data_IF_918118965051
#
_entry.id   IF_918118965051
#
_cell.length_a   1.000
_cell.length_b   1.000
_cell.length_c   1.000
_cell.angle_alpha   90.00
_cell.angle_beta   90.00
_cell.angle_gamma   90.00
#
_symmetry.space_group_name_H-M   'P 1'
#
loop_
_entity.id
_entity.type
_entity.pdbx_description
1 polymer ?
#
# COMPACT_ATOMS: atom_id res chain seq x y z
N UNK A 1 14.41 29.88 7.52
CA UNK A 1 13.43 29.04 8.16
C UNK A 1 12.81 28.46 7.35
N UNK A 2 11.60 29.02 6.24
CA UNK A 2 10.55 28.97 5.52
C UNK A 2 10.90 28.01 4.53
N UNK A 3 11.96 27.87 3.83
CA UNK A 3 12.36 26.79 3.08
C UNK A 3 12.39 25.22 3.57
N UNK A 4 12.72 25.39 4.54
CA UNK A 4 13.49 23.75 4.98
C UNK A 4 11.71 23.42 5.79
N UNK A 5 11.15 23.91 6.17
CA UNK A 5 9.45 23.82 6.36
C UNK A 5 9.22 23.16 5.02
N UNK A 6 8.92 24.41 3.75
CA UNK A 6 8.33 24.17 2.66
C UNK A 6 9.07 21.94 1.94
N UNK A 7 10.12 22.01 2.10
CA UNK A 7 10.88 21.17 1.53
C UNK A 7 10.31 19.68 2.52
N UNK A 8 10.10 20.00 3.67
CA UNK A 8 9.63 18.63 4.23
C UNK A 8 8.14 18.50 4.01
N UNK A 9 7.33 19.70 4.14
CA UNK A 9 6.01 19.09 3.46
C UNK A 9 5.96 18.50 1.96
N UNK A 10 6.78 19.38 1.14
CA UNK A 10 6.84 18.40 -0.04
C UNK A 10 7.36 17.24 -0.14
N UNK A 11 8.64 16.56 0.81
CA UNK A 11 9.07 15.31 1.27
C UNK A 11 7.70 14.34 1.77
N UNK A 12 7.37 14.75 2.65
CA UNK A 12 6.11 14.28 3.43
C UNK A 12 4.93 14.29 1.79
N UNK A 13 4.38 15.09 1.33
CA UNK A 13 3.47 14.92 0.70
C UNK A 13 4.03 13.52 -0.92
N UNK A 14 5.04 13.65 -1.21
CA UNK A 14 5.73 12.85 -2.01
C UNK A 14 4.99 11.53 -1.74
N UNK A 15 5.98 11.16 -0.19
CA UNK A 15 6.16 9.90 0.54
C UNK A 15 4.80 9.34 0.31
N UNK A 16 3.80 10.14 1.03
CA UNK A 16 1.94 9.33 1.34
C UNK A 16 1.34 9.38 -0.14
N UNK A 17 1.93 10.01 -1.26
CA UNK A 17 1.42 9.90 -2.54
C UNK A 17 2.12 8.32 -2.85
N UNK A 18 3.14 8.34 -3.00
CA UNK A 18 4.04 6.90 -3.24
C UNK A 18 3.53 5.89 -2.68
N UNK A 19 3.30 5.98 -1.03
CA UNK A 19 2.33 4.98 -0.34
C UNK A 19 0.85 4.25 -0.97
N UNK A 20 -0.14 5.53 -1.40
CA UNK A 20 -0.51 5.36 -2.02
C UNK A 20 -1.04 4.50 -3.50
N UNK A 21 -0.09 5.10 -4.31
CA UNK A 21 0.34 3.99 -5.66
C UNK A 21 0.56 2.75 -4.98
N UNK A 22 1.62 2.36 -4.29
CA UNK A 22 1.78 1.16 -3.68
C UNK A 22 1.04 0.51 -3.07
N UNK A 23 -0.10 1.06 -2.18
CA UNK A 23 -1.62 0.53 -1.82
C UNK A 23 -1.93 0.15 -2.83
N UNK A 24 -2.07 1.32 -3.86
CA UNK A 24 -3.35 0.71 -4.82
C UNK A 24 -2.71 -0.51 -5.78
N UNK A 25 -1.33 -0.77 -6.05
CA UNK A 25 -0.52 -1.86 -6.91
C UNK A 25 -1.26 -3.30 -6.34
N UNK A 26 -0.74 -3.17 -4.78
CA UNK A 26 -1.18 -4.09 -4.56
C UNK A 26 -2.50 -4.86 -3.87
N UNK A 27 -3.35 -3.30 -4.00
CA UNK A 27 -4.84 -3.96 -3.66
C UNK A 27 -4.93 -5.29 -5.12
N UNK A 28 -4.83 -4.15 -6.37
CA UNK A 28 -4.84 -4.49 -7.58
C UNK A 28 -4.66 -5.87 -7.98
N UNK A 29 -3.14 -6.40 -7.17
CA UNK A 29 -2.65 -7.32 -7.67
C UNK A 29 -3.64 -8.46 -6.62
N UNK A 30 -3.58 -8.18 -5.68
CA UNK A 30 -4.55 -9.42 -4.99
C UNK A 30 -6.14 -9.23 -5.51
N UNK A 31 -6.88 -8.45 -6.20
CA UNK A 31 -7.90 -8.78 -6.67
C UNK A 31 -7.76 -9.32 -8.19
N UNK A 32 -6.62 -9.49 -8.76
CA UNK A 32 -6.16 -10.06 -9.93
C UNK A 32 -6.31 -11.52 -9.33
N UNK A 33 -5.31 -11.70 -8.37
CA UNK A 33 -4.79 -12.84 -7.74
C UNK A 33 -6.17 -13.77 -7.73
N UNK A 34 -7.28 -13.12 -7.11
CA UNK A 34 -8.51 -13.56 -6.14
C UNK A 34 -9.41 -13.73 -6.79
N UNK A 35 -9.54 -13.35 -8.46
CA UNK A 35 -10.11 -13.19 -9.51
C UNK A 35 -9.98 -14.47 -10.07
N UNK A 36 -8.18 -14.92 -10.68
CA UNK A 36 -7.83 -15.80 -11.26
C UNK A 36 -7.77 -17.17 -10.45
N UNK A 37 -8.23 -17.05 -9.19
CA UNK A 37 -8.03 -18.53 -8.16
C UNK A 37 -9.71 -18.82 -8.48
N UNK A 38 -10.69 -18.04 -8.37
CA UNK A 38 -11.98 -18.11 -7.98
C UNK A 38 -12.00 -18.79 -9.53
N UNK A 39 -11.77 -18.39 -10.84
CA UNK A 39 -12.38 -19.00 -12.03
C UNK A 39 -11.59 -19.95 -12.12
N UNK A 40 -10.31 -20.38 -11.89
CA UNK A 40 -9.89 -21.97 -11.29
C UNK A 40 -11.08 -22.99 -10.40
N UNK A 41 -11.26 -22.59 -9.59
CA UNK A 41 -11.94 -23.27 -8.16
C UNK A 41 -13.37 -23.22 -8.85
N UNK A 42 -13.68 -22.35 -9.35
CA UNK A 42 -15.38 -22.71 -10.29
C UNK A 42 -15.62 -23.39 -10.94
N UNK A 43 -14.75 -23.30 -12.07
CA UNK A 43 -14.38 -24.34 -13.33
C UNK A 43 -14.03 -25.91 -12.54
N UNK A 44 -13.43 -26.35 -11.74
CA UNK A 44 -12.94 -27.56 -10.88
C UNK A 44 -14.51 -27.84 -10.23
N UNK A 45 -14.97 -26.85 -9.48
CA UNK A 45 -16.32 -27.88 -8.88
C UNK A 45 -17.23 -27.66 -9.67
N UNK A 46 -17.66 -27.02 -10.44
CA UNK A 46 -18.45 -27.13 -12.01
C UNK A 46 -18.22 -28.14 -12.47
N UNK A 47 -17.44 -28.69 -12.77
CA UNK A 47 -16.54 -30.03 -13.39
C UNK A 47 -17.16 -31.51 -12.56
N UNK A 48 -16.57 -30.80 -11.33
CA UNK A 48 -16.43 -32.79 -10.13
C UNK A 48 -17.86 -32.53 -9.39
N UNK A 49 -19.13 -31.41 -9.38
CA UNK A 49 -20.21 -31.57 -8.68
C UNK A 49 -21.56 -31.22 -9.46
N UNK A 50 -21.47 -30.25 -10.55
CA UNK A 50 -22.67 -30.09 -11.21
C UNK A 50 -22.57 -28.49 -10.48
N UNK A 51 -22.30 -28.05 -9.21
CA UNK A 51 -22.50 -26.49 -8.60
C UNK A 51 -21.75 -25.79 -8.56
N UNK A 52 -22.62 -24.45 -8.70
CA UNK A 52 -22.27 -22.92 -8.59
C UNK A 52 -21.82 -23.16 -7.54
N UNK A 53 -20.75 -22.14 -7.18
CA UNK A 53 -19.97 -21.60 -6.04
C UNK A 53 -20.23 -19.95 -6.37
N UNK A 54 -20.99 -19.56 -5.14
CA UNK A 54 -21.35 -18.06 -5.16
C UNK A 54 -20.37 -17.30 -4.85
N UNK A 55 -19.85 -16.05 -6.28
CA UNK A 55 -18.85 -14.97 -6.04
C UNK A 55 -18.63 -14.84 -4.79
N UNK A 56 -19.48 -14.47 -4.06
CA UNK A 56 -19.50 -13.47 -3.11
C UNK A 56 -19.12 -14.22 -1.43
N UNK A 57 -18.87 -15.21 -1.53
CA UNK A 57 -18.22 -15.63 -0.11
C UNK A 57 -17.12 -16.00 -0.73
N UNK A 58 -16.49 -16.25 -1.78
CA UNK A 58 -14.99 -16.70 -1.56
C UNK A 58 -14.48 -15.17 -1.56
N UNK A 59 -14.96 -13.87 -2.64
CA UNK A 59 -14.73 -12.54 -3.28
C UNK A 59 -14.64 -11.81 -1.54
N UNK A 60 -15.67 -11.72 -0.93
CA UNK A 60 -15.12 -11.04 0.29
C UNK A 60 -14.18 -11.13 1.34
N UNK A 61 -13.49 -12.37 1.78
CA UNK A 61 -12.29 -12.58 2.72
C UNK A 61 -11.52 -12.47 1.68
N UNK A 62 -11.75 -12.56 0.35
CA UNK A 62 -10.32 -11.97 -0.12
C UNK A 62 -9.95 -10.43 -0.24
N UNK A 63 -11.21 -9.81 -0.57
CA UNK A 63 -10.80 -8.09 -0.15
C UNK A 63 -10.72 -7.79 1.19
N UNK A 64 -10.87 -8.46 2.27
CA UNK A 64 -10.88 -8.04 3.74
C UNK A 64 -9.49 -8.33 3.45
N UNK A 65 -8.38 -10.02 3.21
CA UNK A 65 -7.32 -9.90 3.48
C UNK A 65 -6.51 -8.66 2.82
N UNK A 66 -6.77 -8.66 1.08
CA UNK A 66 -5.90 -7.79 0.70
C UNK A 66 -6.11 -6.35 0.75
N UNK A 67 -6.88 -5.73 2.09
CA UNK A 67 -7.25 -4.84 2.24
C UNK A 67 -6.32 -4.34 3.71
N UNK A 68 -5.91 -5.58 4.63
CA UNK A 68 -5.39 -5.36 5.72
C UNK A 68 -3.90 -5.66 5.39
N UNK A 69 -3.49 -6.12 4.26
CA UNK A 69 -2.27 -6.35 3.60
C UNK A 69 -1.49 -5.15 3.25
N UNK A 70 -2.46 -4.55 2.26
CA UNK A 70 -2.19 -2.92 1.30
C UNK A 70 -1.97 -2.46 2.85
N UNK A 71 -2.75 -2.25 3.33
CA UNK A 71 -3.10 -1.32 4.76
C UNK A 71 -1.32 -1.50 5.54
N UNK A 72 -0.98 -2.58 5.80
CA UNK A 72 0.11 -3.03 6.35
C UNK A 72 1.28 -2.30 5.54
N UNK A 73 1.38 -2.68 4.47
CA UNK A 73 2.84 -2.12 3.49
C UNK A 73 2.69 -0.78 3.26
N UNK A 74 1.57 0.21 3.26
CA UNK A 74 1.31 1.43 3.18
C UNK A 74 1.70 2.08 4.54
N UNK A 75 1.01 1.89 5.97
CA UNK A 75 1.61 2.03 7.22
C UNK A 75 3.04 2.13 7.11
N UNK A 76 3.81 0.38 7.20
CA UNK A 76 5.25 0.50 7.09
C UNK A 76 6.14 1.51 6.37
N UNK A 77 5.64 2.12 4.70
CA UNK A 77 6.26 3.06 3.91
C UNK A 77 6.03 4.03 4.97
N UNK A 78 4.85 4.41 4.85
CA UNK A 78 4.69 5.76 5.93
C UNK A 78 5.89 6.11 7.14
N UNK A 79 5.75 4.75 7.97
CA UNK A 79 6.50 4.99 9.11
C UNK A 79 7.98 4.96 8.92
N UNK A 80 8.71 4.22 7.96
CA UNK A 80 9.96 4.28 7.82
C UNK A 80 10.42 5.85 7.04
N UNK A 81 9.49 6.33 6.73
CA UNK A 81 9.27 7.88 5.95
C UNK A 81 9.73 9.06 6.76
N UNK A 82 8.71 8.80 7.33
CA UNK A 82 8.59 9.99 8.78
C UNK A 82 9.81 9.65 9.82
N UNK A 83 10.43 8.38 9.95
CA UNK A 83 11.60 8.45 10.73
C UNK A 83 12.69 8.91 10.13
N UNK A 84 13.03 8.43 9.02
CA UNK A 84 14.31 9.12 8.26
C UNK A 84 14.01 10.53 8.45
N UNK A 85 12.87 11.20 7.93
CA UNK A 85 12.39 12.68 7.52
C UNK A 85 13.12 13.11 9.34
N UNK A 86 12.41 12.48 10.36
CA UNK A 86 12.59 13.41 12.07
C UNK A 86 14.18 13.33 11.86
N UNK A 87 14.83 12.03 11.06
CA UNK A 87 16.43 11.49 11.67
C UNK A 87 17.06 13.03 10.75
N UNK A 88 17.05 13.18 9.27
CA UNK A 88 17.25 14.04 8.60
C UNK A 88 17.45 15.72 9.40
N UNK A 89 16.26 15.91 9.52
CA UNK A 89 15.58 17.12 10.28
C UNK A 89 16.44 17.42 11.43
N UNK A 90 16.91 16.40 12.13
CA UNK A 90 17.34 16.65 13.61
C UNK A 90 18.98 16.28 13.52
N UNK A 91 19.97 15.96 11.94
CA UNK A 91 21.07 15.96 11.85
C UNK A 91 21.16 17.39 10.48
N UNK A 92 20.34 18.15 10.69
CA UNK A 92 20.79 19.37 10.06
C UNK A 92 20.92 20.47 11.53
N UNK A 93 21.93 20.40 12.30
CA UNK A 93 22.65 21.45 12.67
C UNK A 93 23.63 22.36 11.96
N UNK A 94 23.36 23.62 11.29
CA UNK A 94 24.59 24.49 10.50
C UNK A 94 24.43 24.20 9.14
N UNK A 95 23.68 24.59 8.46
CA UNK A 95 24.00 25.49 7.18
C UNK A 95 24.73 26.47 7.68
N UNK A 96 25.87 26.63 7.74
CA UNK A 96 26.85 27.95 8.35
C UNK A 96 26.28 28.56 6.88
N UNK A 97 26.36 30.01 7.38
CA UNK A 97 26.53 31.26 5.97
C UNK A 97 27.53 31.63 5.45
N UNK A 98 28.03 30.87 4.42
CA UNK A 98 29.19 31.58 3.89
C UNK A 98 28.92 33.32 3.93
N UNK A 99 29.84 34.15 4.13
CA UNK A 99 30.23 35.40 4.06
C UNK A 99 31.38 35.10 2.51
#
# INVERSE_FOLDING_TARGET
>A
MIEGRRAVVAAVVLWVAFAFVVWNVIFDRMIVLAGRRYSHDAAVLYRSTGRYLLINDVMRPAVSHAAVVASSVAGAIIAVSLVAIAVAARRQPGRTPRA
#
